data_IF_626369064724
#
_entry.id   IF_626369064724
#
_cell.length_a   1.000
_cell.length_b   1.000
_cell.length_c   1.000
_cell.angle_alpha   90.00
_cell.angle_beta   90.00
_cell.angle_gamma   90.00
#
_symmetry.space_group_name_H-M   'P 1'
#
loop_
_entity.id
_entity.type
_entity.pdbx_description
1 polymer ?
#
# COMPACT_ATOMS: atom_id res chain seq x y z
N UNK A 1 43.39 54.10 -12.85
CA UNK A 1 43.30 52.74 -13.16
C UNK A 1 41.95 52.23 -12.07
N UNK A 2 41.08 51.40 -13.03
CA UNK A 2 41.58 50.22 -14.26
C UNK A 2 40.06 50.32 -14.86
N UNK A 3 40.13 49.89 -15.98
CA UNK A 3 39.28 49.46 -17.10
C UNK A 3 38.20 48.32 -16.96
N UNK A 4 37.32 48.35 -17.41
CA UNK A 4 36.06 47.90 -18.33
C UNK A 4 36.44 46.18 -18.47
N UNK A 5 35.57 45.18 -17.99
CA UNK A 5 35.32 44.63 -19.60
C UNK A 5 33.80 44.24 -19.12
N UNK A 6 33.10 44.07 -20.08
CA UNK A 6 31.80 43.48 -20.38
C UNK A 6 31.92 41.95 -21.16
N UNK A 7 31.05 41.10 -20.40
CA UNK A 7 30.61 39.83 -21.00
C UNK A 7 29.29 39.59 -21.50
N UNK A 8 28.79 39.15 -22.87
CA UNK A 8 28.12 39.12 -23.22
C UNK A 8 27.43 37.43 -23.26
N UNK A 9 25.88 37.26 -23.59
CA UNK A 9 25.18 36.01 -23.57
C UNK A 9 25.32 35.36 -24.79
N UNK A 10 25.83 33.81 -24.81
CA UNK A 10 26.15 33.43 -26.13
C UNK A 10 24.85 32.27 -25.86
N UNK A 11 23.78 32.64 -26.96
CA UNK A 11 22.93 32.20 -27.64
C UNK A 11 23.23 30.59 -28.01
N UNK A 12 23.01 29.62 -28.62
CA UNK A 12 22.90 28.49 -29.38
C UNK A 12 21.84 28.02 -29.57
N UNK A 13 21.71 28.02 -30.79
CA UNK A 13 21.00 27.58 -31.66
C UNK A 13 19.95 26.34 -31.56
N UNK A 14 18.52 26.44 -32.06
CA UNK A 14 18.18 25.28 -32.35
C UNK A 14 19.01 24.77 -33.50
N UNK A 15 18.65 22.84 -33.39
CA UNK A 15 19.09 21.86 -34.68
C UNK A 15 17.48 21.50 -34.88
N UNK A 16 16.50 21.37 -35.84
CA UNK A 16 15.71 20.93 -36.55
C UNK A 16 16.22 19.77 -37.17
N UNK A 17 15.82 18.74 -36.81
CA UNK A 17 16.10 17.51 -37.50
C UNK A 17 14.20 16.93 -38.14
N UNK A 18 14.55 16.57 -39.55
CA UNK A 18 12.87 16.05 -40.17
C UNK A 18 12.29 14.93 -39.58
N UNK A 19 10.80 15.18 -39.74
CA UNK A 19 10.04 14.34 -39.95
C UNK A 19 10.81 13.07 -41.08
N UNK A 20 10.98 11.66 -40.46
CA UNK A 20 11.27 10.59 -41.17
C UNK A 20 9.58 10.06 -41.04
N UNK A 21 9.53 9.33 -42.58
CA UNK A 21 7.92 8.84 -42.78
C UNK A 21 7.65 7.59 -42.81
N UNK A 22 6.59 7.08 -42.52
CA UNK A 22 5.65 5.82 -42.76
C UNK A 22 6.87 4.90 -43.47
N UNK A 23 7.02 3.87 -42.76
CA UNK A 23 7.25 2.16 -42.64
C UNK A 23 6.88 1.40 -41.91
N UNK A 24 6.17 0.58 -41.89
CA UNK A 24 5.70 -0.57 -41.25
C UNK A 24 6.48 -1.65 -41.10
N UNK A 25 6.83 -2.20 -40.64
CA UNK A 25 7.37 -3.60 -40.42
C UNK A 25 6.47 -4.73 -41.16
N UNK A 26 6.80 -5.34 -42.27
CA UNK A 26 5.47 -6.69 -42.70
C UNK A 26 6.03 -7.55 -41.34
N UNK A 27 4.70 -8.17 -41.00
CA UNK A 27 5.56 -9.37 -40.51
C UNK A 27 5.12 -10.73 -41.42
N UNK A 28 6.26 -11.81 -41.33
CA UNK A 28 5.81 -13.10 -41.62
C UNK A 28 4.32 -13.92 -41.94
N UNK A 29 4.19 -14.80 -43.20
CA UNK A 29 3.12 -14.82 -43.05
C UNK A 29 3.07 -16.62 -42.29
N UNK A 30 2.90 -16.76 -41.35
CA UNK A 30 2.49 -17.73 -40.78
C UNK A 30 1.57 -18.54 -40.27
N UNK A 31 0.31 -17.76 -40.77
CA UNK A 31 -0.84 -18.32 -40.11
C UNK A 31 -1.63 -18.82 -41.20
N UNK A 32 -1.46 -19.43 -42.81
CA UNK A 32 -2.11 -19.83 -43.29
C UNK A 32 -1.55 -21.57 -43.62
N UNK A 33 -1.45 -22.04 -42.61
CA UNK A 33 -1.09 -23.36 -42.92
C UNK A 33 -1.66 -24.37 -41.88
N UNK A 34 -2.75 -24.01 -40.96
CA UNK A 34 -3.68 -24.64 -40.04
C UNK A 34 -4.93 -25.25 -40.78
N UNK A 35 -5.59 -24.71 -41.91
CA UNK A 35 -6.91 -25.08 -42.29
C UNK A 35 -7.06 -26.35 -43.95
N UNK A 36 -5.90 -26.89 -43.55
CA UNK A 36 -5.81 -28.07 -44.33
C UNK A 36 -5.22 -29.21 -43.82
N UNK A 37 -6.52 -30.04 -42.98
CA UNK A 37 -6.48 -31.21 -43.03
C UNK A 37 -7.77 -31.75 -42.07
N UNK A 38 -8.77 -31.36 -43.08
CA UNK A 38 -10.50 -31.87 -43.23
C UNK A 38 -10.41 -33.15 -44.43
N UNK A 39 -10.13 -34.36 -43.60
CA UNK A 39 -10.39 -35.59 -44.53
C UNK A 39 -11.32 -36.25 -43.58
N UNK A 40 -12.56 -36.34 -44.42
CA UNK A 40 -13.98 -36.86 -44.00
C UNK A 40 -13.91 -38.79 -43.42
N UNK A 41 -15.31 -38.50 -42.92
CA UNK A 41 -15.97 -39.65 -42.63
C UNK A 41 -15.54 -40.88 -41.59
N UNK A 42 -15.83 -41.10 -40.43
CA UNK A 42 -16.49 -42.42 -40.34
C UNK A 42 -17.79 -41.84 -39.30
N UNK A 43 -18.89 -42.45 -39.19
CA UNK A 43 -20.22 -41.98 -37.99
C UNK A 43 -19.75 -43.27 -36.95
N UNK A 44 -20.16 -42.48 -36.05
CA UNK A 44 -20.05 -43.18 -34.68
C UNK A 44 -21.24 -43.95 -34.85
N UNK A 45 -20.87 -45.80 -34.42
CA UNK A 45 -21.90 -46.80 -34.18
C UNK A 45 -22.53 -46.31 -33.02
N UNK A 46 -24.07 -46.27 -32.32
CA UNK A 46 -24.36 -45.99 -31.37
C UNK A 46 -24.10 -46.98 -30.22
N UNK A 47 -22.91 -46.54 -29.36
CA UNK A 47 -23.04 -47.42 -28.32
C UNK A 47 -23.69 -48.15 -27.22
N UNK A 48 -24.01 -48.85 -27.47
CA UNK A 48 -24.63 -49.90 -26.24
C UNK A 48 -24.86 -49.38 -24.78
N UNK A 49 -26.22 -48.34 -24.64
CA UNK A 49 -26.55 -47.94 -22.87
C UNK A 49 -26.33 -49.45 -22.68
N UNK A 50 -25.38 -49.66 -21.41
CA UNK A 50 -24.91 -50.72 -20.38
C UNK A 50 -25.94 -50.41 -19.33
N UNK A 51 -27.12 -51.38 -19.25
CA UNK A 51 -28.38 -51.28 -18.23
C UNK A 51 -27.49 -50.39 -16.84
N UNK A 52 -28.51 -49.97 -15.72
CA UNK A 52 -28.48 -49.84 -14.13
C UNK A 52 -27.43 -50.53 -13.35
N UNK A 53 -26.60 -51.11 -12.63
CA UNK A 53 -26.58 -52.03 -12.05
C UNK A 53 -26.99 -51.27 -10.64
N UNK A 54 -27.70 -51.63 -9.82
CA UNK A 54 -27.83 -51.21 -8.36
C UNK A 54 -27.01 -51.96 -7.69
N UNK A 55 -26.11 -50.98 -6.83
CA UNK A 55 -25.11 -52.07 -6.75
C UNK A 55 -23.57 -51.09 -5.96
N UNK A 56 -23.22 -49.78 -6.69
CA UNK A 56 -21.98 -49.38 -6.57
C UNK A 56 -22.78 -47.72 -5.79
N UNK A 57 -22.33 -47.90 -4.31
CA UNK A 57 -22.21 -46.19 -4.26
C UNK A 57 -20.56 -46.05 -5.32
N UNK A 58 -21.16 -45.61 -6.15
CA UNK A 58 -20.00 -44.14 -6.49
C UNK A 58 -19.99 -43.00 -5.74
N UNK A 59 -18.81 -43.28 -5.29
CA UNK A 59 -17.83 -42.18 -4.46
C UNK A 59 -17.46 -41.26 -5.38
N UNK A 60 -18.04 -40.22 -5.28
CA UNK A 60 -17.93 -38.92 -6.65
C UNK A 60 -16.82 -38.51 -5.74
N UNK A 61 -15.14 -38.56 -6.32
CA UNK A 61 -14.57 -37.84 -6.51
C UNK A 61 -14.88 -36.45 -5.42
N UNK A 62 -14.84 -36.48 -4.08
CA UNK A 62 -14.60 -35.36 -3.34
C UNK A 62 -14.67 -33.53 -3.92
N UNK A 63 -15.69 -32.77 -4.83
CA UNK A 63 -15.74 -31.70 -5.48
C UNK A 63 -14.40 -30.78 -4.70
N UNK A 64 -13.65 -30.50 -5.42
CA UNK A 64 -12.18 -29.55 -5.08
C UNK A 64 -13.01 -28.53 -4.02
N UNK A 65 -13.26 -28.59 -2.84
CA UNK A 65 -13.86 -27.50 -2.18
C UNK A 65 -12.72 -26.76 -1.67
N UNK A 66 -11.15 -26.46 -1.53
CA UNK A 66 -10.26 -26.08 -1.53
C UNK A 66 -10.14 -24.35 -1.54
N UNK A 67 -11.24 -23.67 -0.78
CA UNK A 67 -10.81 -22.68 -0.82
C UNK A 67 -10.22 -21.84 -0.70
N UNK A 68 -8.78 -21.96 0.31
CA UNK A 68 -7.28 -21.48 0.74
C UNK A 68 -6.18 -21.95 -0.19
N UNK A 69 -5.22 -21.13 -0.11
CA UNK A 69 -4.37 -21.33 -0.93
C UNK A 69 -2.91 -20.84 0.04
N UNK A 70 -1.70 -21.62 -0.03
CA UNK A 70 -0.63 -21.68 0.77
C UNK A 70 0.46 -21.93 -0.30
N UNK A 71 1.06 -20.63 -0.69
CA UNK A 71 2.72 -20.80 -0.93
C UNK A 71 3.73 -21.01 -0.16
N UNK A 72 4.68 -22.06 -0.32
CA UNK A 72 5.62 -22.16 0.34
C UNK A 72 7.37 -21.38 -0.76
N UNK A 73 7.93 -21.16 0.40
CA UNK A 73 9.25 -20.38 -0.48
C UNK A 73 10.16 -21.68 -1.27
N UNK A 74 9.86 -23.17 -1.24
CA UNK A 74 10.14 -24.03 -2.17
C UNK A 74 9.68 -23.81 -3.31
N UNK A 75 8.48 -22.68 -3.92
CA UNK A 75 8.25 -23.01 -4.74
C UNK A 75 6.40 -23.96 -4.56
N UNK A 76 6.19 -24.99 -4.23
CA UNK A 76 5.13 -25.92 -3.83
C UNK A 76 3.78 -24.84 -2.88
N UNK A 77 2.54 -25.05 -3.72
CA UNK A 77 1.68 -24.75 -3.23
C UNK A 77 0.98 -25.32 -2.39
N UNK A 78 0.08 -25.53 -1.60
CA UNK A 78 -1.10 -26.07 -0.92
C UNK A 78 -2.61 -25.68 -1.12
N UNK A 79 -2.78 -26.52 -1.00
CA UNK A 79 -4.61 -26.38 -1.57
C UNK A 79 -5.37 -26.70 0.02
N UNK A 80 -6.12 -26.02 0.70
CA UNK A 80 -6.69 -26.34 1.87
C UNK A 80 -7.78 -25.70 2.16
N UNK A 81 -8.88 -26.65 2.89
CA UNK A 81 -10.26 -26.15 3.61
C UNK A 81 -10.02 -25.03 4.92
N UNK A 82 -9.07 -25.16 5.49
CA UNK A 82 -8.98 -24.58 6.82
C UNK A 82 -7.73 -24.06 6.66
N UNK A 83 -7.21 -22.24 6.82
CA UNK A 83 -5.92 -22.07 7.58
C UNK A 83 -5.82 -20.94 8.74
N UNK A 84 -5.33 -21.76 9.51
CA UNK A 84 -5.23 -20.78 10.81
C UNK A 84 -3.39 -20.51 11.35
N UNK A 85 -3.29 -19.56 11.25
CA UNK A 85 -2.27 -18.44 12.25
C UNK A 85 -2.01 -18.85 13.47
N UNK A 86 -1.35 -19.45 14.52
CA UNK A 86 -1.08 -20.20 15.99
C UNK A 86 0.16 -19.42 16.07
N UNK A 87 0.01 -18.25 17.19
CA UNK A 87 0.90 -17.79 18.19
C UNK A 87 1.36 -18.62 19.30
N UNK A 88 2.21 -20.11 19.90
CA UNK A 88 1.82 -20.33 20.81
C UNK A 88 3.35 -18.61 21.91
N UNK A 89 2.69 -18.75 23.35
CA UNK A 89 3.24 -17.87 24.14
C UNK A 89 4.95 -18.40 23.98
N UNK A 90 5.16 -19.26 23.74
CA UNK A 90 6.43 -19.88 23.53
C UNK A 90 6.74 -20.76 22.08
N UNK A 91 7.96 -20.54 21.37
CA UNK A 91 7.74 -20.82 20.38
C UNK A 91 7.89 -19.85 19.11
N UNK A 92 7.91 -20.72 18.03
CA UNK A 92 8.00 -20.07 16.64
C UNK A 92 6.31 -20.26 16.42
N UNK A 93 6.02 -18.92 15.74
CA UNK A 93 4.41 -19.08 14.90
C UNK A 93 4.86 -20.28 14.26
N UNK A 94 3.30 -20.88 13.57
CA UNK A 94 3.26 -21.72 13.15
C UNK A 94 1.94 -21.36 12.19
N UNK A 95 1.35 -21.82 10.60
CA UNK A 95 0.25 -22.19 10.14
C UNK A 95 -0.14 -23.69 10.47
N UNK A 96 -1.47 -23.59 10.70
CA UNK A 96 -1.85 -24.96 10.46
C UNK A 96 -3.02 -24.67 9.99
N UNK A 97 -2.58 -26.17 9.21
CA UNK A 97 -3.53 -26.41 7.09
C UNK A 97 -4.46 -27.50 7.57
N UNK A 98 -5.48 -27.31 7.63
CA UNK A 98 -6.64 -28.49 7.60
C UNK A 98 -7.18 -28.88 9.51
N UNK A 99 -6.49 -28.52 9.70
CA UNK A 99 -5.79 -28.61 11.33
C UNK A 99 -5.30 -29.74 11.36
N UNK A 100 -4.27 -29.92 10.42
CA UNK A 100 -3.48 -31.18 11.06
C UNK A 100 -1.89 -30.91 10.97
N UNK A 101 -1.72 -30.39 9.64
CA UNK A 101 -0.60 -29.88 9.05
C UNK A 101 -0.18 -28.71 9.33
N UNK A 102 1.12 -28.62 10.22
CA UNK A 102 1.97 -27.37 10.58
C UNK A 102 3.21 -27.43 9.48
N UNK A 103 2.97 -25.62 9.34
CA UNK A 103 4.23 -25.26 8.85
C UNK A 103 5.02 -24.21 9.50
N UNK A 104 6.10 -24.08 9.49
CA UNK A 104 6.44 -22.87 9.85
C UNK A 104 6.50 -21.60 9.31
N UNK A 105 6.16 -20.56 9.53
CA UNK A 105 6.05 -19.27 9.16
C UNK A 105 6.75 -18.74 8.41
N UNK A 106 8.29 -18.98 8.52
CA UNK A 106 9.49 -19.31 7.79
C UNK A 106 9.56 -19.45 6.36
N UNK A 107 9.19 -21.07 5.90
CA UNK A 107 8.83 -21.40 4.95
C UNK A 107 7.90 -20.91 4.35
N UNK A 108 6.61 -19.81 4.78
CA UNK A 108 5.68 -19.54 3.54
C UNK A 108 6.11 -17.96 2.96
N UNK A 109 5.36 -18.37 1.91
CA UNK A 109 5.90 -17.20 1.21
C UNK A 109 4.50 -16.30 1.18
N UNK A 110 3.41 -17.03 0.87
CA UNK A 110 2.09 -16.48 0.79
C UNK A 110 1.12 -17.54 1.49
N UNK A 111 0.08 -17.01 2.07
CA UNK A 111 -1.28 -17.83 2.58
C UNK A 111 -2.56 -17.14 2.56
N UNK A 112 -3.70 -17.49 2.53
CA UNK A 112 -4.92 -17.39 2.30
C UNK A 112 -5.65 -17.71 3.47
N UNK A 113 -6.51 -17.18 4.44
CA UNK A 113 -7.38 -17.45 4.84
C UNK A 113 -8.48 -16.86 5.10
N UNK A 114 -9.55 -17.30 5.86
CA UNK A 114 -11.18 -16.39 6.01
C UNK A 114 -10.71 -14.82 6.48
N UNK A 115 -9.64 -13.88 6.18
CA UNK A 115 -9.82 -12.78 6.60
C UNK A 115 -9.10 -12.16 5.60
N UNK A 116 -8.42 -13.07 4.64
CA UNK A 116 -7.89 -12.18 3.48
C UNK A 116 -6.59 -12.94 2.97
N UNK A 117 -5.53 -12.46 1.94
CA UNK A 117 -4.45 -12.72 1.34
C UNK A 117 -3.53 -11.61 2.33
N UNK A 118 -2.11 -12.83 2.47
CA UNK A 118 -0.79 -12.40 3.24
C UNK A 118 -0.11 -12.73 2.62
N UNK A 119 1.65 -11.94 2.87
CA UNK A 119 2.48 -12.25 1.92
C UNK A 119 3.38 -12.44 3.00
N UNK A 120 4.27 -12.20 3.46
CA UNK A 120 5.54 -12.89 3.93
C UNK A 120 6.74 -12.32 3.46
N UNK A 121 7.27 -11.24 3.55
CA UNK A 121 8.24 -10.66 2.68
C UNK A 121 9.24 -9.76 3.99
N UNK A 122 10.38 -9.60 3.31
CA UNK A 122 11.59 -8.38 4.13
C UNK A 122 11.04 -7.23 3.88
N UNK A 123 10.94 -6.30 4.88
CA UNK A 123 10.24 -4.62 4.67
C UNK A 123 11.41 -3.98 4.64
N UNK A 124 11.17 -2.82 3.52
CA UNK A 124 12.14 -2.06 3.30
C UNK A 124 13.33 -1.33 4.61
N UNK A 125 14.10 -1.49 4.03
CA UNK A 125 15.28 -1.32 5.37
C UNK A 125 15.23 -2.46 7.26
N UNK A 126 14.65 -3.57 6.57
CA UNK A 126 14.60 -4.67 7.54
C UNK A 126 15.07 -5.87 7.21
N UNK A 127 16.25 -6.59 7.94
CA UNK A 127 16.52 -8.06 7.64
C UNK A 127 15.24 -9.28 8.32
N UNK A 128 14.40 -8.59 9.03
CA UNK A 128 13.11 -9.26 9.58
C UNK A 128 11.69 -9.69 8.60
N UNK A 129 11.85 -10.54 8.61
CA UNK A 129 10.40 -11.15 8.01
C UNK A 129 9.29 -10.51 8.64
N UNK A 130 8.32 -10.02 7.91
CA UNK A 130 7.18 -9.33 8.13
C UNK A 130 5.53 -10.22 7.60
N UNK A 131 4.69 -10.52 8.24
CA UNK A 131 3.54 -11.00 7.86
C UNK A 131 2.60 -9.68 6.93
N UNK A 132 2.23 -9.22 6.07
CA UNK A 132 1.46 -8.14 5.92
C UNK A 132 0.35 -8.84 4.88
N UNK A 133 -0.62 -8.24 5.47
CA UNK A 133 -2.02 -8.41 4.69
C UNK A 133 -2.28 -7.36 3.45
N UNK A 134 -2.92 -8.29 2.40
CA UNK A 134 -3.19 -7.66 0.96
C UNK A 134 -4.10 -7.21 1.32
N UNK A 135 -4.15 -5.31 1.08
CA UNK A 135 -5.87 -4.66 1.37
C UNK A 135 -6.45 -4.55 -0.27
N UNK A 136 -5.77 -4.56 -1.54
CA UNK A 136 -6.05 -4.04 -2.75
C UNK A 136 -4.89 -5.14 -3.64
N UNK A 137 -5.43 -5.59 -4.84
CA UNK A 137 -4.78 -6.05 -5.86
C UNK A 137 -5.03 -5.14 -6.96
N UNK A 138 -3.82 -4.99 -8.00
CA UNK A 138 -4.08 -4.16 -9.00
C UNK A 138 -2.84 -3.96 -9.48
N UNK A 139 -1.63 -3.26 -10.74
CA UNK A 139 -0.97 -2.81 -10.59
C UNK A 139 -0.08 -2.64 -9.61
N UNK A 140 -0.96 -1.51 -8.72
CA UNK A 140 -0.43 -1.47 -7.55
C UNK A 140 -1.13 -1.97 -6.33
N UNK A 141 -0.40 -2.93 -5.75
CA UNK A 141 -0.83 -3.86 -4.58
C UNK A 141 -0.32 -3.23 -3.47
N UNK A 142 -1.61 -3.41 -2.52
CA UNK A 142 -1.68 -2.08 -1.58
C UNK A 142 -1.62 -3.52 -0.18
N UNK A 143 -0.46 -3.33 0.35
CA UNK A 143 -0.47 -4.39 1.72
C UNK A 143 -0.80 -2.88 2.77
N UNK A 144 -1.03 -3.94 4.58
CA UNK A 144 -1.01 -3.31 5.30
C UNK A 144 -0.05 -4.54 6.88
N UNK A 145 0.31 -4.06 7.58
CA UNK A 145 0.26 -4.26 9.48
C UNK A 145 -0.10 -3.50 9.94
N UNK A 146 -1.11 -3.99 10.95
CA UNK A 146 -1.23 -3.66 12.21
C UNK A 146 -0.79 -4.15 13.33
N UNK A 147 -0.02 -3.01 14.17
CA UNK A 147 0.91 -3.34 15.36
C UNK A 147 0.43 -3.02 16.41
N UNK A 148 0.07 -3.26 17.39
CA UNK A 148 -0.47 -2.89 18.96
C UNK A 148 0.65 -2.91 19.72
N UNK A 149 1.06 -2.10 19.97
CA UNK A 149 1.90 -1.48 21.12
C UNK A 149 0.95 -1.03 22.41
N UNK A 150 1.63 -1.78 23.54
CA UNK A 150 1.62 -1.05 24.72
C UNK A 150 2.38 0.08 25.35
N UNK A 151 1.89 1.39 25.14
CA UNK A 151 2.26 2.51 25.32
C UNK A 151 2.16 2.63 26.99
N UNK A 152 3.11 2.10 27.97
CA UNK A 152 3.17 3.10 29.13
C UNK A 152 3.80 4.36 28.94
N UNK A 153 2.95 5.06 29.30
CA UNK A 153 2.89 6.67 29.83
C UNK A 153 3.28 7.11 31.07
N UNK A 154 4.42 6.07 31.22
CA UNK A 154 5.33 6.66 32.66
C UNK A 154 5.30 8.10 33.06
N UNK A 155 4.88 7.89 34.34
CA UNK A 155 4.88 9.27 34.70
C UNK A 155 5.98 9.52 35.15
N UNK A 156 6.88 10.67 34.15
CA UNK A 156 8.17 11.18 34.63
C UNK A 156 7.98 12.21 35.06
N UNK A 157 8.15 12.84 36.33
CA UNK A 157 8.08 13.54 37.47
C UNK A 157 9.08 14.72 36.84
N UNK A 158 9.95 14.66 36.31
CA UNK A 158 11.13 15.71 35.93
C UNK A 158 11.48 15.17 34.18
N UNK A 159 10.81 15.89 33.59
CA UNK A 159 10.65 15.13 31.88
C UNK A 159 10.92 16.33 31.33
N UNK A 160 11.92 17.33 30.57
CA UNK A 160 12.13 18.38 29.37
C UNK A 160 11.74 16.80 28.33
N UNK A 161 10.76 16.73 27.88
CA UNK A 161 10.25 15.78 26.92
C UNK A 161 10.34 16.67 25.04
N UNK A 162 11.79 16.68 24.67
CA UNK A 162 11.96 17.32 23.29
C UNK A 162 10.88 15.97 22.42
N UNK A 163 9.94 16.47 21.56
CA UNK A 163 8.80 16.29 20.60
C UNK A 163 8.22 14.96 20.82
N UNK A 164 6.79 15.74 21.14
CA UNK A 164 5.82 14.93 20.93
C UNK A 164 4.58 16.18 21.82
N UNK A 165 3.48 15.58 20.09
CA UNK A 165 2.38 16.12 20.38
C UNK A 165 1.88 15.69 20.95
N UNK A 166 1.63 16.42 22.76
CA UNK A 166 1.07 16.13 23.96
C UNK A 166 -0.51 16.71 24.03
N UNK A 167 -1.51 15.59 23.67
CA UNK A 167 -2.80 16.09 23.73
C UNK A 167 -3.46 16.57 24.71
N UNK A 168 -3.55 17.55 24.93
CA UNK A 168 -4.31 18.62 25.90
C UNK A 168 -5.35 18.26 27.06
N UNK A 169 -5.94 17.04 26.44
CA UNK A 169 -6.40 16.50 27.95
C UNK A 169 -6.25 15.00 27.81
N UNK A 170 -5.28 14.97 27.75
CA UNK A 170 -4.64 13.06 28.42
C UNK A 170 -3.90 12.83 29.31
N UNK A 171 -5.34 12.71 30.46
CA UNK A 171 -4.60 12.27 31.64
C UNK A 171 -4.13 10.82 31.79
N UNK A 172 -2.71 11.01 32.31
CA UNK A 172 -1.79 10.15 32.11
C UNK A 172 -2.27 8.77 32.90
N UNK A 173 -2.32 7.26 31.86
CA UNK A 173 -2.93 6.33 31.96
C UNK A 173 -1.94 5.71 30.94
N UNK A 174 -1.61 4.05 30.98
CA UNK A 174 -0.79 3.36 30.18
C UNK A 174 -1.92 2.98 28.94
N UNK A 175 -1.88 3.23 27.96
CA UNK A 175 -2.67 2.92 26.73
C UNK A 175 -2.09 1.66 25.49
N UNK A 176 -2.97 1.43 25.12
CA UNK A 176 -2.31 0.22 23.95
C UNK A 176 -3.02 1.32 22.71
N UNK A 177 -1.91 1.34 21.88
CA UNK A 177 -1.66 2.14 20.70
C UNK A 177 -1.51 1.02 19.33
N UNK A 178 -2.74 1.14 18.77
CA UNK A 178 -2.60 0.50 17.62
C UNK A 178 -2.34 1.17 16.32
N UNK A 179 -1.35 1.21 15.75
CA UNK A 179 -0.69 1.62 14.43
C UNK A 179 -0.85 0.60 13.20
N UNK A 180 -1.85 1.07 12.27
CA UNK A 180 -1.50 1.03 10.81
C UNK A 180 -0.61 0.91 9.94
N UNK A 181 0.65 0.40 9.47
CA UNK A 181 1.27 0.71 8.66
C UNK A 181 0.84 0.30 6.98
N UNK A 182 1.29 1.36 6.45
CA UNK A 182 0.53 0.91 4.50
C UNK A 182 2.00 0.61 3.79
N UNK A 183 1.72 -0.06 2.93
CA UNK A 183 3.06 -0.73 2.07
C UNK A 183 2.00 -0.71 0.70
N UNK A 184 3.11 -0.69 -0.50
CA UNK A 184 2.81 -1.38 -1.46
C UNK A 184 3.50 -1.81 -2.62
N UNK A 185 3.15 -2.60 -3.56
CA UNK A 185 4.13 -2.81 -4.80
C UNK A 185 3.67 -2.88 -5.74
N UNK A 186 4.68 -2.68 -6.99
CA UNK A 186 4.65 -1.94 -8.44
C UNK A 186 4.91 -3.04 -8.82
N UNK A 187 3.94 -3.80 -9.95
CA UNK A 187 4.16 -5.04 -11.40
C UNK A 187 4.67 -5.94 -10.15
N UNK A 188 4.38 -6.51 -8.91
CA UNK A 188 4.30 -7.43 -8.28
C UNK A 188 5.99 -7.87 -7.92
N UNK A 189 6.61 -6.42 -8.04
CA UNK A 189 7.86 -5.91 -7.90
C UNK A 189 7.91 -5.73 -6.38
N UNK A 190 9.33 -5.55 -5.58
CA UNK A 190 9.45 -4.96 -3.95
C UNK A 190 8.18 -4.05 -3.76
N UNK A 191 8.47 -4.79 -2.40
CA UNK A 191 7.40 -3.93 -1.22
C UNK A 191 8.17 -2.92 -1.15
N UNK A 192 6.90 -1.88 -0.67
CA UNK A 192 7.93 -0.18 -1.09
C UNK A 192 6.93 0.10 0.38
N UNK A 193 7.29 1.39 1.34
CA UNK A 193 6.38 2.34 1.84
C UNK A 193 5.53 2.96 1.32
N UNK A 194 4.28 3.41 2.05
CA UNK A 194 3.11 3.81 1.27
C UNK A 194 3.89 5.20 1.51
N UNK A 195 4.08 5.91 0.60
CA UNK A 195 4.75 7.29 0.43
C UNK A 195 4.36 8.39 -0.42
N UNK A 196 4.23 9.19 -0.39
CA UNK A 196 3.86 10.60 -1.43
C UNK A 196 5.09 9.98 -2.42
N UNK A 197 6.78 10.21 -1.84
CA UNK A 197 7.39 10.00 -2.84
C UNK A 197 7.86 8.83 -3.58
N UNK A 198 7.50 7.56 -2.97
CA UNK A 198 7.24 6.71 -3.50
C UNK A 198 6.50 6.33 -4.66
N UNK A 199 5.27 6.63 -3.98
CA UNK A 199 4.42 6.49 -5.48
C UNK A 199 4.17 7.81 -6.12
N UNK A 200 4.71 8.34 -6.15
CA UNK A 200 4.87 9.53 -7.25
C UNK A 200 5.92 8.77 -7.97
N UNK A 201 6.98 7.90 -7.54
CA UNK A 201 8.23 7.40 -8.60
C UNK A 201 7.86 6.20 -9.46
N UNK A 202 6.73 5.61 -8.45
CA UNK A 202 5.67 4.67 -9.41
C UNK A 202 4.94 4.70 -9.84
N UNK A 203 4.64 6.05 -9.84
CA UNK A 203 2.77 6.35 -11.17
C UNK A 203 3.82 7.42 -12.27
N UNK A 204 4.87 7.56 -12.26
CA UNK A 204 5.51 8.30 -13.33
C UNK A 204 4.82 7.93 -14.61
N UNK A 205 4.54 7.40 -14.90
CA UNK A 205 3.86 6.50 -16.56
C UNK A 205 2.56 7.30 -16.30
N UNK A 206 2.06 7.42 -15.33
CA UNK A 206 0.68 8.10 -15.34
C UNK A 206 0.31 9.93 -15.03
N UNK A 207 -0.06 10.47 -15.86
CA UNK A 207 -0.46 11.96 -15.66
C UNK A 207 -1.06 12.15 -14.78
N UNK A 208 -2.56 11.24 -15.07
CA UNK A 208 -3.31 11.65 -14.13
C UNK A 208 -3.00 11.05 -12.90
N UNK A 209 -2.56 9.74 -12.29
CA UNK A 209 -2.46 9.72 -10.83
C UNK A 209 -1.31 10.97 -10.42
N UNK A 210 -0.46 11.73 -11.39
CA UNK A 210 0.70 12.21 -10.78
C UNK A 210 0.13 13.66 -10.32
N UNK A 211 -0.40 14.02 -10.83
CA UNK A 211 -1.94 15.07 -10.94
C UNK A 211 -2.74 15.43 -9.50
N UNK A 212 -3.51 14.25 -9.23
CA UNK A 212 -4.06 14.02 -7.88
C UNK A 212 -2.82 13.62 -6.86
N UNK A 213 -1.64 13.04 -6.66
CA UNK A 213 -0.19 13.33 -6.10
C UNK A 213 0.07 14.43 -5.64
N UNK A 214 0.20 15.09 -6.62
CA UNK A 214 0.71 16.70 -6.64
C UNK A 214 0.12 17.72 -5.41
N UNK A 215 -1.54 16.76 -5.28
CA UNK A 215 -2.58 17.81 -4.74
C UNK A 215 -2.50 17.39 -3.30
N UNK A 216 -2.17 15.97 -3.56
CA UNK A 216 -2.10 15.39 -2.02
C UNK A 216 -0.51 15.84 -1.59
N UNK A 217 0.32 16.53 -2.08
CA UNK A 217 1.28 17.23 -1.58
C UNK A 217 1.27 18.61 -0.50
N UNK A 218 0.52 19.31 -2.11
CA UNK A 218 0.11 20.82 -1.40
C UNK A 218 -0.69 20.61 0.16
N UNK A 219 -1.79 19.65 0.04
CA UNK A 219 -2.30 19.66 1.11
C UNK A 219 -1.59 19.18 2.30
N UNK A 220 -0.69 18.28 2.12
CA UNK A 220 0.47 17.85 3.01
C UNK A 220 1.00 19.49 3.74
N UNK A 221 1.81 20.11 2.73
CA UNK A 221 2.09 21.61 2.86
C UNK A 221 1.94 22.40 3.61
N UNK A 222 0.34 22.52 3.14
CA UNK A 222 -0.97 23.29 4.33
C UNK A 222 -1.06 22.50 5.48
N UNK A 223 -1.25 21.33 6.02
CA UNK A 223 -1.12 20.59 6.96
C UNK A 223 -0.27 21.49 7.65
N UNK A 224 1.19 21.19 7.26
CA UNK A 224 2.57 21.47 7.95
C UNK A 224 2.88 23.24 8.49
N UNK A 225 2.22 24.07 7.45
CA UNK A 225 2.04 25.71 7.24
C UNK A 225 1.19 25.86 8.98
N UNK A 226 0.08 24.76 8.70
CA UNK A 226 -0.81 25.38 9.79
C UNK A 226 -0.35 25.10 11.01
N UNK A 227 0.33 23.90 11.49
CA UNK A 227 0.84 23.39 12.19
C UNK A 227 1.71 24.53 13.05
N UNK A 228 2.81 25.05 11.69
CA UNK A 228 3.60 26.37 12.53
C UNK A 228 2.84 27.50 12.65
N UNK A 229 2.07 27.61 12.08
CA UNK A 229 1.32 28.76 12.39
C UNK A 229 0.30 28.48 13.23
N UNK A 230 -0.37 27.47 13.46
CA UNK A 230 -1.13 27.55 15.31
C UNK A 230 0.59 26.99 16.23
N UNK A 231 1.46 26.54 16.15
CA UNK A 231 2.38 26.64 17.05
C UNK A 231 2.95 28.32 17.84
N UNK A 232 3.13 29.05 16.41
CA UNK A 232 3.88 30.27 16.55
C UNK A 232 2.90 31.20 17.66
N UNK A 233 1.31 31.09 17.06
CA UNK A 233 0.31 31.95 18.06
C UNK A 233 0.03 31.59 19.15
N UNK A 234 -0.03 29.83 19.28
CA UNK A 234 0.18 29.97 21.03
C UNK A 234 1.22 29.75 21.35
N UNK A 235 2.20 30.34 21.16
CA UNK A 235 3.90 31.05 21.76
C UNK A 235 3.91 32.27 21.67
N UNK A 236 3.12 33.08 20.87
CA UNK A 236 3.09 34.30 20.93
C UNK A 236 1.45 35.17 21.79
N UNK A 237 1.11 34.25 21.76
CA UNK A 237 -0.52 34.29 23.04
C UNK A 237 0.16 33.63 24.29
N UNK A 238 0.91 32.78 24.73
CA UNK A 238 1.65 32.75 26.04
C UNK A 238 2.63 33.66 27.13
N UNK A 239 3.83 34.25 25.46
CA UNK A 239 4.34 35.23 26.10
C UNK A 239 3.47 36.92 25.95
N UNK A 240 2.34 37.10 25.41
CA UNK A 240 1.30 38.23 25.77
C UNK A 240 0.79 38.05 27.01
N UNK A 241 0.57 36.89 27.54
CA UNK A 241 -0.03 36.55 28.81
C UNK A 241 0.66 36.65 29.75
N UNK A 242 2.12 36.56 29.70
CA UNK A 242 3.09 36.48 30.58
C UNK A 242 3.88 37.76 31.06
N UNK A 243 3.71 38.71 29.75
CA UNK A 243 4.50 40.01 29.61
C UNK A 243 3.19 41.55 30.32
N UNK A 244 1.87 40.99 30.42
CA UNK A 244 0.89 41.86 30.64
C UNK A 244 0.95 42.24 32.33
N UNK A 245 0.61 43.03 32.49
CA UNK A 245 0.35 43.51 34.00
C UNK A 245 -1.34 42.89 35.06
N UNK A 246 -2.32 42.81 33.62
CA UNK A 246 -3.52 42.13 34.04
C UNK A 246 -3.77 40.90 33.97
N UNK A 247 -3.95 40.12 34.53
CA UNK A 247 -4.98 38.43 34.70
C UNK A 247 -6.04 38.37 32.99
N UNK A 248 -6.14 39.30 32.48
CA UNK A 248 -6.63 38.58 31.21
C UNK A 248 -6.42 37.74 30.13
N UNK A 249 -7.23 36.74 30.31
CA UNK A 249 -7.42 35.41 29.24
C UNK A 249 -6.97 36.49 27.37
N UNK A 250 -6.10 36.38 26.99
CA UNK A 250 -5.75 36.58 25.89
C UNK A 250 -6.92 36.21 24.88
N UNK A 251 -7.32 36.93 23.99
CA UNK A 251 -8.48 36.81 22.99
C UNK A 251 -7.83 35.68 22.45
N UNK A 252 -6.34 35.41 21.93
CA UNK A 252 -5.65 34.75 21.04
C UNK A 252 -5.83 33.44 21.83
N UNK A 253 -6.20 33.18 22.83
CA UNK A 253 -6.23 31.42 23.62
C UNK A 253 -7.56 31.41 22.97
N UNK A 254 -8.69 31.71 22.61
CA UNK A 254 -10.37 31.28 22.66
C UNK A 254 -10.05 30.60 20.79
N UNK A 255 -9.09 31.75 20.14
CA UNK A 255 -8.82 31.37 18.56
C UNK A 255 -8.27 30.40 18.28
N UNK A 256 -7.21 29.73 19.20
CA UNK A 256 -6.72 28.76 19.39
C UNK A 256 -7.55 27.06 18.83
N UNK A 257 -8.29 26.87 19.84
CA UNK A 257 -9.43 25.84 19.63
C UNK A 257 -10.08 25.72 17.92
N UNK A 258 -10.51 26.74 17.03
CA UNK A 258 -10.47 26.61 15.79
C UNK A 258 -9.76 26.25 14.75
N UNK A 259 -8.57 26.48 14.89
CA UNK A 259 -7.06 26.60 14.28
C UNK A 259 -6.72 24.66 14.53
N UNK A 260 -6.75 24.20 15.57
CA UNK A 260 -6.50 22.92 15.59
C UNK A 260 -7.33 22.48 15.06
N UNK A 261 -9.38 22.18 14.54
CA UNK A 261 -9.56 21.88 13.50
C UNK A 261 -8.93 21.65 12.20
N UNK A 262 -8.44 22.73 11.89
CA UNK A 262 -7.89 22.63 10.15
C UNK A 262 -6.56 21.21 9.52
N UNK A 263 -5.79 20.73 10.21
CA UNK A 263 -4.83 19.99 10.51
C UNK A 263 -5.80 18.59 9.90
N UNK A 264 -6.93 18.00 10.64
CA UNK A 264 -7.66 17.05 10.55
C UNK A 264 -8.32 16.99 9.63
N UNK A 265 -8.56 18.20 8.74
CA UNK A 265 -9.45 18.01 7.75
C UNK A 265 -8.68 17.59 6.53
N UNK A 266 -7.47 18.74 6.43
CA UNK A 266 -6.95 18.16 5.67
C UNK A 266 -5.63 17.33 5.24
N UNK A 267 -5.95 16.37 6.05
CA UNK A 267 -4.78 14.84 6.09
C UNK A 267 -5.99 13.83 5.52
N UNK A 268 -7.33 14.43 6.13
CA UNK A 268 -8.24 13.37 5.10
C UNK A 268 -8.48 13.76 3.49
N UNK A 269 -8.34 14.86 3.62
CA UNK A 269 -8.09 15.21 1.74
C UNK A 269 -6.79 14.64 1.16
N UNK A 270 -5.28 14.58 2.05
CA UNK A 270 -4.27 14.06 1.85
C UNK A 270 -4.70 12.49 1.40
N UNK A 271 -5.16 11.46 2.18
CA UNK A 271 -5.56 10.14 2.18
C UNK A 271 -5.92 9.74 1.12
N UNK A 272 -7.46 10.76 1.16
CA UNK A 272 -8.52 10.28 0.00
C UNK A 272 -7.57 10.70 -1.50
N UNK A 273 -7.09 11.85 -2.06
CA UNK A 273 -6.24 11.95 -2.84
C UNK A 273 -5.55 10.92 -3.14
N UNK A 274 -4.18 10.09 -2.18
CA UNK A 274 -3.57 8.92 -2.66
C UNK A 274 -4.07 7.41 -2.80
N UNK A 275 -5.48 7.41 -2.29
CA UNK A 275 -6.47 6.51 -2.51
C UNK A 275 -7.24 6.66 -3.94
N UNK A 276 -7.68 7.50 -4.39
CA UNK A 276 -7.74 8.41 -5.58
C UNK A 276 -6.68 7.67 -6.96
N UNK A 277 -5.42 8.12 -6.66
CA UNK A 277 -4.40 7.89 -7.25
C UNK A 277 -4.04 6.82 -7.80
N UNK A 278 -4.12 5.84 -6.64
CA UNK A 278 -4.27 4.33 -6.77
C UNK A 278 -4.72 3.81 -8.04
N UNK A 279 -6.19 4.17 -7.95
CA UNK A 279 -7.56 3.90 -7.96
C UNK A 279 -7.31 4.07 -9.88
N UNK A 280 -6.99 5.04 -9.60
CA UNK A 280 -6.95 5.62 -11.36
C UNK A 280 -5.68 5.37 -11.90
N UNK A 281 -4.38 4.69 -11.43
CA UNK A 281 -3.34 3.97 -11.83
C UNK A 281 -3.73 2.05 -12.38
N UNK A 282 -4.50 1.92 -11.61
CA UNK A 282 -4.98 0.44 -11.37
C UNK A 282 -6.03 0.45 -12.42
N UNK A 283 -7.07 1.46 -12.64
CA UNK A 283 -7.97 0.84 -13.80
C UNK A 283 -7.35 1.65 -15.07
N UNK A 284 -6.68 2.26 -15.44
CA UNK A 284 -5.80 2.66 -16.77
C UNK A 284 -5.05 1.24 -17.39
N UNK A 285 -4.51 0.84 -15.59
CA UNK A 285 -3.50 -0.36 -15.94
C UNK A 285 -4.55 -1.65 -16.50
N UNK A 286 -5.64 -1.56 -16.50
CA UNK A 286 -6.94 -3.07 -16.83
C UNK A 286 -7.08 -2.77 -18.03
N UNK A 287 -7.16 -1.77 -18.86
CA UNK A 287 -7.13 -1.39 -20.27
C UNK A 287 -6.31 -1.68 -20.96
#
# INVERSE_FOLDING_TARGET
MGLLLVGTPAAVLAQNTPRQLNTLPSLPDSARQREQNKQPTQAPTPATIPAPQPGGLATLPPAETTRFRVGLKSGQELRALDVEVREPFLGKSYLLVDGQQRLELSQIRYYEDESGFYVRTNLPGSSRETTLRRDRTGRISLYSITRTQYVNNGYSPYGYGRGGYGNPYGFGGGGYRTTKTEYFSKDSGPIQDLSLRNLSIATQDNAGAQNVLIQARRYRNYTALSYVGAGALAVAGLVSSFSGTNQSISPLIYAAPVLLVVPLIFQGKQQQNIKQAINLYNVQAAR
#
